data_IF_038848687972
#
_entry.id   IF_038848687972
#
_cell.length_a   1.000
_cell.length_b   1.000
_cell.length_c   1.000
_cell.angle_alpha   90.00
_cell.angle_beta   90.00
_cell.angle_gamma   90.00
#
_symmetry.space_group_name_H-M   'P 1'
#
loop_
_entity.id
_entity.type
_entity.pdbx_description
1 polymer ?
#
# COMPACT_ATOMS: atom_id res chain seq x y z
N UNK A 1 11.95 5.27 29.10
CA UNK A 1 12.36 4.44 28.47
C UNK A 1 10.62 3.69 28.12
N UNK A 2 9.97 2.76 29.42
CA UNK A 2 9.05 2.44 28.91
C UNK A 2 7.65 2.37 28.56
N UNK A 3 7.40 4.12 27.71
CA UNK A 3 7.00 4.45 27.01
C UNK A 3 6.81 3.99 25.59
N UNK A 4 7.97 3.82 25.18
CA UNK A 4 8.48 3.44 23.88
C UNK A 4 8.51 2.34 23.74
N UNK A 5 8.87 1.25 24.69
CA UNK A 5 8.72 -0.17 24.33
C UNK A 5 6.95 -0.27 23.99
N UNK A 6 6.49 0.03 24.76
CA UNK A 6 4.86 -0.12 24.73
C UNK A 6 4.48 0.49 23.42
N UNK A 7 4.39 1.78 23.05
CA UNK A 7 4.26 1.79 21.50
C UNK A 7 4.27 0.87 20.58
N UNK A 8 5.96 0.51 20.38
CA UNK A 8 6.25 -0.43 19.46
C UNK A 8 5.59 -2.17 19.66
N UNK A 9 5.38 -2.29 21.04
CA UNK A 9 4.45 -3.98 20.91
C UNK A 9 3.44 -3.47 20.09
N UNK A 10 2.28 -2.46 20.15
CA UNK A 10 1.50 -2.10 20.03
C UNK A 10 0.95 -1.96 18.55
N UNK A 11 2.25 -1.33 18.13
CA UNK A 11 2.35 -0.87 16.36
C UNK A 11 3.02 -2.37 15.68
N UNK A 12 3.54 -3.57 16.19
CA UNK A 12 3.99 -4.55 15.86
C UNK A 12 2.49 -5.81 15.80
N UNK A 13 2.07 -5.00 16.93
CA UNK A 13 0.60 -5.90 16.98
C UNK A 13 -0.35 -6.17 15.78
N UNK A 14 -0.67 -4.79 15.88
CA UNK A 14 -1.30 -3.84 14.59
C UNK A 14 -1.02 -4.13 13.21
N UNK A 15 0.49 -4.75 12.88
CA UNK A 15 1.24 -4.79 11.59
C UNK A 15 0.83 -6.54 11.29
N UNK A 16 0.69 -7.03 12.30
CA UNK A 16 0.57 -9.05 12.47
C UNK A 16 -0.63 -8.98 11.82
N UNK A 17 -1.67 -8.50 12.87
CA UNK A 17 -2.96 -8.92 12.68
C UNK A 17 -3.43 -8.01 11.11
N UNK A 18 -2.68 -6.98 10.44
CA UNK A 18 -3.40 -6.77 8.97
C UNK A 18 -2.69 -7.66 7.99
N UNK A 19 -1.13 -8.42 8.86
CA UNK A 19 -1.05 -9.34 7.60
C UNK A 19 -1.55 -10.33 7.49
N UNK A 20 -2.53 -10.98 8.44
CA UNK A 20 -3.26 -12.22 8.76
C UNK A 20 -4.47 -11.82 8.20
N UNK A 21 -4.97 -10.72 8.02
CA UNK A 21 -6.09 -10.34 7.37
C UNK A 21 -6.19 -10.41 5.77
N UNK A 22 -4.64 -10.00 5.51
CA UNK A 22 -4.50 -10.13 4.28
C UNK A 22 -4.26 -11.43 3.47
N UNK A 23 -3.53 -11.95 4.16
CA UNK A 23 -3.50 -13.63 4.02
C UNK A 23 -4.97 -13.85 3.38
N UNK A 24 -5.53 -14.12 4.42
CA UNK A 24 -6.97 -14.79 4.78
C UNK A 24 -7.55 -14.45 3.34
N UNK A 25 -7.72 -12.88 3.23
CA UNK A 25 -8.40 -12.42 2.29
C UNK A 25 -8.55 -13.16 0.61
N UNK A 26 -6.54 -13.17 0.52
CA UNK A 26 -6.16 -13.83 -0.82
C UNK A 26 -6.58 -15.21 -0.64
N UNK A 27 -6.72 -15.92 0.43
CA UNK A 27 -7.01 -17.65 0.45
C UNK A 27 -8.58 -17.74 -0.01
N UNK A 28 -9.17 -16.73 0.49
CA UNK A 28 -10.84 -16.53 0.31
C UNK A 28 -11.24 -16.49 -1.17
N UNK A 29 -10.76 -15.61 -1.64
CA UNK A 29 -10.51 -14.60 -2.91
C UNK A 29 -10.23 -16.48 -4.01
N UNK A 30 -9.06 -17.04 -3.91
CA UNK A 30 -8.79 -17.72 -4.46
C UNK A 30 -9.78 -18.73 -4.35
N UNK A 31 -9.89 -19.34 -3.53
CA UNK A 31 -10.95 -20.75 -2.90
C UNK A 31 -12.16 -20.44 -3.81
N UNK A 32 -12.30 -18.71 -3.80
CA UNK A 32 -14.24 -18.36 -4.52
C UNK A 32 -14.15 -18.83 -5.57
N UNK A 33 -13.06 -18.28 -6.49
CA UNK A 33 -12.57 -18.17 -7.68
C UNK A 33 -12.65 -19.83 -8.14
N UNK A 34 -11.74 -20.73 -7.57
CA UNK A 34 -11.78 -21.90 -7.73
C UNK A 34 -13.17 -22.71 -7.88
N UNK A 35 -13.59 -22.57 -6.87
CA UNK A 35 -15.34 -22.99 -6.39
C UNK A 35 -15.88 -22.59 -7.49
N UNK A 36 -16.40 -21.37 -8.03
CA UNK A 36 -16.93 -20.52 -9.00
C UNK A 36 -16.93 -21.80 -10.64
N UNK A 37 -15.44 -21.60 -10.44
CA UNK A 37 -15.24 -22.96 -12.10
C UNK A 37 -14.99 -24.02 -11.75
N UNK A 38 -15.07 -24.71 -10.75
CA UNK A 38 -15.51 -26.34 -10.56
C UNK A 38 -16.28 -26.76 -9.94
N UNK A 39 -17.68 -25.70 -10.01
CA UNK A 39 -18.87 -26.21 -9.55
C UNK A 39 -19.55 -26.01 -10.76
N UNK A 40 -19.77 -25.27 -11.69
CA UNK A 40 -20.14 -25.78 -13.36
C UNK A 40 -19.19 -26.66 -14.02
N UNK A 41 -19.91 -27.59 -14.44
CA UNK A 41 -18.98 -28.59 -14.70
C UNK A 41 -18.38 -27.99 -17.22
N UNK A 42 -19.10 -27.07 -17.51
CA UNK A 42 -18.81 -26.56 -18.91
C UNK A 42 -17.74 -25.63 -18.51
N UNK A 43 -17.56 -24.89 -16.66
CA UNK A 43 -15.98 -23.71 -16.89
C UNK A 43 -14.57 -24.70 -16.69
N UNK A 44 -14.96 -25.87 -16.01
CA UNK A 44 -13.92 -26.38 -15.66
C UNK A 44 -13.02 -26.54 -16.50
N UNK A 45 -13.48 -26.87 -18.07
CA UNK A 45 -12.26 -27.27 -19.23
C UNK A 45 -11.69 -25.72 -19.20
N UNK A 46 -12.81 -24.46 -19.41
CA UNK A 46 -12.23 -23.26 -19.51
C UNK A 46 -10.95 -22.39 -18.92
N UNK A 47 -11.35 -23.06 -17.63
CA UNK A 47 -10.18 -22.19 -16.63
C UNK A 47 -8.83 -22.56 -17.09
N UNK A 48 -8.51 -23.64 -17.77
CA UNK A 48 -7.09 -23.83 -18.45
C UNK A 48 -7.01 -23.40 -19.41
N UNK A 49 -8.11 -23.12 -20.25
CA UNK A 49 -7.83 -22.75 -21.88
C UNK A 49 -8.16 -21.17 -21.88
N UNK A 50 -8.42 -20.00 -20.86
CA UNK A 50 -8.75 -19.11 -20.85
C UNK A 50 -7.43 -18.37 -21.18
N UNK A 51 -7.57 -17.40 -22.16
CA UNK A 51 -6.70 -16.35 -22.32
C UNK A 51 -6.52 -15.30 -21.78
N UNK A 52 -7.37 -14.66 -20.80
CA UNK A 52 -7.01 -14.08 -19.49
C UNK A 52 -7.49 -15.07 -18.36
N UNK A 53 -6.74 -15.64 -17.68
CA UNK A 53 -6.89 -15.82 -16.15
C UNK A 53 -7.03 -15.39 -15.61
N UNK A 54 -8.14 -15.82 -14.49
CA UNK A 54 -9.23 -15.17 -13.22
C UNK A 54 -8.28 -14.77 -12.30
N UNK A 55 -7.30 -16.15 -12.54
CA UNK A 55 -6.57 -15.57 -11.11
C UNK A 55 -5.56 -14.71 -11.19
N UNK A 56 -5.10 -14.63 -12.53
CA UNK A 56 -3.95 -13.16 -13.18
C UNK A 56 -4.83 -11.78 -12.66
N UNK A 57 -6.45 -11.48 -12.35
CA UNK A 57 -6.85 -10.80 -12.06
C UNK A 57 -7.06 -10.59 -10.73
N UNK A 58 -7.17 -11.38 -9.93
CA UNK A 58 -7.19 -11.72 -8.51
C UNK A 58 -5.67 -11.09 -7.98
N UNK A 59 -3.96 -11.39 -8.60
CA UNK A 59 -2.83 -11.15 -8.13
C UNK A 59 -3.00 -10.13 -8.37
N UNK A 60 -2.91 -9.31 -9.77
CA UNK A 60 -3.29 -7.95 -10.10
C UNK A 60 -3.77 -7.01 -8.93
N UNK A 61 -4.94 -7.38 -8.50
CA UNK A 61 -5.76 -6.42 -7.55
C UNK A 61 -5.46 -6.69 -5.95
N UNK A 62 -4.57 -7.74 -5.53
CA UNK A 62 -3.78 -7.86 -4.61
C UNK A 62 -2.56 -7.34 -4.35
N UNK A 63 -1.57 -6.98 -5.67
CA UNK A 63 -0.58 -6.40 -5.87
C UNK A 63 -0.72 -4.77 -5.70
N UNK A 64 -1.58 -4.43 -6.72
CA UNK A 64 -2.19 -3.29 -6.50
C UNK A 64 -2.60 -2.54 -4.80
N UNK A 65 -3.41 -3.44 -4.37
CA UNK A 65 -3.67 -2.76 -2.52
C UNK A 65 -2.76 -2.81 -1.68
N UNK A 66 -2.11 -4.29 -1.95
CA UNK A 66 -1.03 -4.53 -0.70
C UNK A 66 0.30 -4.48 -1.25
N UNK A 67 0.80 -4.23 -2.09
CA UNK A 67 2.13 -3.77 -2.48
C UNK A 67 3.07 -5.31 -2.97
N UNK A 68 4.39 -5.16 -3.25
CA UNK A 68 5.19 -5.99 -3.78
C UNK A 68 5.39 -7.21 -3.53
N UNK A 69 5.46 -7.17 -1.28
CA UNK A 69 5.48 -8.76 -0.55
C UNK A 69 4.14 -9.50 -0.52
N UNK A 70 3.08 -8.98 -0.60
CA UNK A 70 1.63 -9.68 -0.88
C UNK A 70 1.43 -10.06 -2.32
N UNK A 71 1.84 -9.20 -2.59
CA UNK A 71 1.64 -9.80 -4.41
C UNK A 71 1.74 -11.24 -5.33
N UNK A 72 3.27 -10.63 -4.86
CA UNK A 72 4.31 -11.90 -4.37
C UNK A 72 3.40 -13.04 -3.56
N UNK A 73 3.29 -13.14 -2.97
CA UNK A 73 2.48 -13.80 -2.29
C UNK A 73 1.09 -14.55 -2.71
N UNK A 74 0.94 -13.30 -3.16
CA UNK A 74 -0.63 -13.98 -3.99
C UNK A 74 -0.16 -14.44 -5.45
N UNK A 75 0.58 -14.60 -5.92
CA UNK A 75 1.11 -15.21 -7.48
C UNK A 75 1.76 -16.92 -6.52
N UNK A 76 2.28 -16.77 -5.75
CA UNK A 76 2.42 -18.57 -5.71
C UNK A 76 0.97 -19.07 -5.17
N UNK A 77 -0.02 -18.57 -4.47
CA UNK A 77 -1.51 -18.98 -3.99
C UNK A 77 -2.03 -19.50 -4.91
N UNK A 78 -1.90 -18.23 -6.50
CA UNK A 78 -2.53 -18.64 -7.66
C UNK A 78 -2.01 -20.06 -8.36
N UNK A 79 -0.65 -20.00 -8.21
CA UNK A 79 0.03 -20.34 -8.98
C UNK A 79 0.01 -22.08 -8.49
N UNK A 80 0.02 -22.29 -7.44
CA UNK A 80 -0.37 -23.05 -6.37
C UNK A 80 -2.13 -24.26 -6.54
N UNK A 81 -2.99 -22.80 -6.64
CA UNK A 81 -4.44 -23.54 -7.33
C UNK A 81 -4.48 -23.84 -8.67
N UNK A 82 -3.71 -23.26 -9.25
CA UNK A 82 -3.68 -23.62 -10.66
C UNK A 82 -2.97 -24.83 -11.09
N UNK A 83 -2.22 -25.30 -10.60
CA UNK A 83 -1.49 -26.27 -10.75
C UNK A 83 -2.40 -27.51 -10.16
N UNK A 84 -3.07 -27.38 -9.10
CA UNK A 84 -4.25 -28.36 -8.42
C UNK A 84 -5.26 -28.25 -8.90
N UNK A 85 -5.41 -27.56 -9.58
CA UNK A 85 -6.98 -27.46 -11.04
C UNK A 85 -6.80 -28.42 -11.88
N UNK A 86 -5.36 -28.35 -12.63
CA UNK A 86 -4.53 -28.93 -13.63
C UNK A 86 -4.55 -30.38 -12.84
N UNK A 87 -4.12 -30.94 -12.17
CA UNK A 87 -4.26 -31.71 -11.31
C UNK A 87 -5.64 -32.50 -11.47
N UNK A 88 -6.90 -31.95 -11.17
CA UNK A 88 -7.69 -32.41 -10.45
C UNK A 88 -8.80 -32.70 -11.93
N UNK A 89 -7.98 -31.85 -13.24
CA UNK A 89 -8.97 -32.24 -14.31
C UNK A 89 -7.88 -33.68 -15.10
N UNK A 90 -7.40 -34.67 -14.28
CA UNK A 90 -6.85 -35.94 -14.47
C UNK A 90 -5.36 -35.63 -15.64
N UNK A 91 -5.05 -34.54 -15.74
CA UNK A 91 -4.00 -34.05 -16.38
C UNK A 91 -2.71 -34.68 -15.88
N UNK A 92 -1.38 -34.97 -16.44
CA UNK A 92 -0.29 -35.75 -15.94
C UNK A 92 0.52 -34.26 -15.64
N UNK A 93 1.34 -34.26 -14.31
CA UNK A 93 1.60 -33.25 -13.61
C UNK A 93 3.29 -33.12 -14.58
N UNK A 94 3.84 -34.15 -15.24
CA UNK A 94 5.49 -33.83 -16.03
C UNK A 94 4.74 -33.52 -17.42
N UNK A 95 3.31 -33.51 -17.70
CA UNK A 95 3.12 -32.74 -19.26
C UNK A 95 3.33 -31.21 -18.96
N UNK A 96 3.06 -30.73 -17.64
CA UNK A 96 2.48 -29.59 -17.31
C UNK A 96 4.30 -28.59 -17.33
N UNK A 97 5.02 -29.23 -16.67
CA UNK A 97 6.20 -28.40 -16.67
C UNK A 97 6.93 -28.81 -18.23
N UNK A 98 6.91 -29.43 -18.77
CA UNK A 98 6.90 -29.90 -20.46
C UNK A 98 6.19 -28.70 -21.17
N UNK A 99 5.10 -29.00 -21.13
CA UNK A 99 4.23 -27.44 -21.89
C UNK A 99 4.37 -25.82 -21.67
N UNK A 100 4.46 -25.51 -22.44
CA UNK A 100 5.05 -23.84 -22.46
C UNK A 100 3.66 -23.04 -22.27
N UNK A 101 2.40 -23.71 -23.13
CA UNK A 101 1.31 -23.11 -22.50
C UNK A 101 1.23 -22.92 -21.33
N UNK A 102 1.04 -24.30 -20.66
CA UNK A 102 0.48 -23.29 -18.84
C UNK A 102 1.86 -23.12 -18.01
N UNK A 103 3.20 -22.85 -18.34
CA UNK A 103 3.99 -22.65 -17.78
C UNK A 103 3.57 -21.00 -17.93
N UNK A 104 3.72 -20.50 -19.44
CA UNK A 104 3.51 -18.96 -19.38
C UNK A 104 2.59 -18.25 -18.35
N UNK A 105 1.33 -18.86 -17.95
CA UNK A 105 0.37 -18.44 -16.85
C UNK A 105 1.12 -18.26 -15.21
N UNK A 106 1.61 -18.95 -15.08
CA UNK A 106 2.52 -18.90 -13.74
C UNK A 106 3.91 -17.76 -14.03
N UNK A 107 4.83 -17.67 -15.21
CA UNK A 107 5.73 -16.54 -15.05
C UNK A 107 4.79 -15.20 -15.17
N UNK A 108 3.42 -15.19 -15.92
CA UNK A 108 2.49 -13.65 -15.68
C UNK A 108 1.78 -13.54 -14.73
N UNK A 109 1.68 -14.82 -13.74
CA UNK A 109 1.20 -13.94 -12.34
C UNK A 109 2.50 -13.11 -11.39
N UNK A 110 3.61 -14.23 -11.59
CA UNK A 110 4.74 -13.17 -10.87
C UNK A 110 5.25 -12.07 -11.25
N UNK A 111 5.38 -11.98 -13.12
CA UNK A 111 5.28 -10.87 -13.69
C UNK A 111 4.55 -9.42 -13.11
N UNK A 112 2.80 -9.93 -12.98
CA UNK A 112 2.33 -8.61 -12.58
C UNK A 112 2.44 -8.59 -11.58
N UNK A 113 2.37 -9.51 -10.64
CA UNK A 113 2.63 -9.13 -9.17
C UNK A 113 4.18 -8.28 -8.72
N UNK A 114 5.14 -8.36 -9.92
CA UNK A 114 6.20 -7.50 -9.69
C UNK A 114 6.10 -5.92 -9.87
N UNK A 115 5.50 -5.93 -11.05
CA UNK A 115 4.88 -4.76 -12.15
C UNK A 115 3.88 -4.01 -11.10
N UNK A 116 3.05 -4.50 -11.05
CA UNK A 116 1.81 -3.93 -9.97
C UNK A 116 2.13 -3.70 -8.16
N UNK A 117 3.10 -4.52 -8.14
CA UNK A 117 3.26 -4.30 -6.43
C UNK A 117 4.29 -2.93 -6.61
N UNK A 118 5.52 -3.29 -7.00
CA UNK A 118 6.65 -1.81 -6.88
C UNK A 118 6.15 -0.76 -7.34
N UNK A 119 4.80 -0.72 -8.48
CA UNK A 119 4.41 0.56 -8.95
C UNK A 119 3.38 0.73 -7.48
N UNK A 120 2.60 0.50 -6.62
CA UNK A 120 2.42 0.36 -5.99
C UNK A 120 3.36 0.42 -4.54
N UNK A 121 4.16 0.21 -3.96
CA UNK A 121 5.16 0.97 -3.30
C UNK A 121 5.83 1.57 -3.73
N UNK A 122 6.36 2.33 -4.96
CA UNK A 122 6.70 3.65 -5.39
C UNK A 122 5.17 4.67 -5.24
N UNK A 123 4.13 4.52 -5.46
CA UNK A 123 3.24 5.76 -5.36
C UNK A 123 3.31 5.58 -3.75
N UNK A 124 3.38 4.44 -2.94
CA UNK A 124 3.20 5.14 -1.28
C UNK A 124 4.26 5.99 -0.70
N UNK A 125 5.55 4.96 -1.39
CA UNK A 125 7.09 6.52 -0.75
C UNK A 125 6.65 7.44 -1.30
N UNK A 126 6.13 7.89 -2.36
CA UNK A 126 5.99 9.36 -2.84
C UNK A 126 5.05 9.99 -2.14
N UNK A 127 3.98 9.27 -1.87
CA UNK A 127 2.93 9.64 -0.59
C UNK A 127 3.20 10.11 0.64
N UNK A 128 4.22 9.48 0.98
CA UNK A 128 4.76 9.71 2.58
C UNK A 128 6.11 10.79 2.10
N UNK A 129 6.56 11.08 1.30
CA UNK A 129 7.27 12.08 0.92
C UNK A 129 6.55 13.21 1.12
N UNK A 130 5.81 13.67 0.22
CA UNK A 130 4.41 14.95 -0.12
C UNK A 130 4.36 14.93 1.77
N UNK A 131 3.88 14.19 2.34
CA UNK A 131 3.18 14.16 3.59
C UNK A 131 4.47 14.90 4.69
N UNK A 132 5.30 14.44 4.36
CA UNK A 132 6.82 15.07 5.25
C UNK A 132 6.75 16.19 5.05
N UNK A 133 7.32 16.71 3.57
CA UNK A 133 7.72 17.83 2.77
C UNK A 133 6.27 19.28 3.05
N UNK A 134 5.11 18.64 2.93
CA UNK A 134 3.97 19.60 3.40
C UNK A 134 3.61 19.59 5.13
N UNK A 135 4.46 18.41 5.99
CA UNK A 135 4.17 18.64 6.90
C UNK A 135 5.24 20.19 7.80
N UNK A 136 6.66 19.89 7.06
CA UNK A 136 7.68 21.05 7.19
C UNK A 136 7.00 22.16 6.67
N UNK A 137 7.07 22.25 5.74
CA UNK A 137 6.22 23.77 5.16
C UNK A 137 5.05 24.15 5.93
N UNK A 138 4.35 23.49 6.65
CA UNK A 138 3.19 23.78 7.75
C UNK A 138 3.99 24.80 8.90
N UNK A 139 4.75 23.65 9.61
CA UNK A 139 5.59 24.14 10.54
C UNK A 139 6.28 25.48 10.12
N UNK A 140 7.07 25.97 8.94
CA UNK A 140 7.66 26.53 8.75
C UNK A 140 6.90 27.95 8.69
N UNK A 141 5.78 27.56 7.82
CA UNK A 141 4.34 29.29 7.88
C UNK A 141 4.57 29.32 9.36
N UNK A 142 4.01 28.26 9.86
CA UNK A 142 3.66 29.05 11.37
C UNK A 142 4.76 29.48 12.07
N UNK A 143 5.78 29.33 12.33
CA UNK A 143 7.19 29.50 12.77
C UNK A 143 7.18 31.33 12.04
N UNK A 144 6.91 31.36 10.72
CA UNK A 144 6.91 32.72 9.96
C UNK A 144 6.01 33.92 10.52
N UNK A 145 4.82 32.67 10.77
CA UNK A 145 3.49 33.73 11.49
C UNK A 145 4.08 34.04 12.84
N UNK A 146 4.79 33.17 13.22
CA UNK A 146 4.61 33.98 14.85
C UNK A 146 5.97 34.61 14.94
N UNK A 147 6.77 34.73 14.24
CA UNK A 147 7.98 35.66 14.23
C UNK A 147 7.43 37.20 13.47
N UNK A 148 6.32 37.02 12.46
CA UNK A 148 5.80 38.31 12.33
C UNK A 148 5.26 39.10 13.75
N UNK A 149 3.82 37.80 14.06
CA UNK A 149 3.78 38.96 15.51
C UNK A 149 4.34 38.99 16.62
N UNK A 150 5.20 38.70 16.58
CA UNK A 150 6.92 38.91 17.23
C UNK A 150 6.40 40.44 16.70
N UNK A 151 7.23 40.63 15.89
CA UNK A 151 7.94 42.28 15.26
C UNK A 151 6.52 43.13 15.22
N UNK A 152 5.55 42.67 14.88
CA UNK A 152 4.32 43.86 15.06
C UNK A 152 4.42 43.80 16.47
N UNK A 153 4.19 43.26 17.60
CA UNK A 153 4.30 43.63 19.08
C UNK A 153 5.04 44.13 19.32
N UNK A 154 6.33 43.99 19.03
CA UNK A 154 7.57 45.07 19.37
C UNK A 154 7.64 46.53 18.57
N UNK A 155 6.94 46.25 17.32
CA UNK A 155 6.56 47.76 16.54
C UNK A 155 5.64 48.63 16.93
N UNK A 156 4.79 48.13 18.06
CA UNK A 156 3.54 48.68 18.40
C UNK A 156 3.98 49.48 19.62
N UNK A 157 5.04 48.52 20.60
CA UNK A 157 5.57 49.11 21.56
C UNK A 157 7.01 50.06 21.25
N UNK A 158 7.59 49.81 20.64
CA UNK A 158 8.39 51.10 20.19
C UNK A 158 7.25 52.49 20.15
N UNK A 159 6.50 52.55 19.20
CA UNK A 159 5.57 53.65 19.02
C UNK A 159 4.92 54.38 19.98
N UNK A 160 4.37 53.37 20.98
CA UNK A 160 4.00 53.56 22.29
C UNK A 160 5.32 54.43 22.90
N UNK A 161 6.19 53.84 23.25
CA UNK A 161 7.35 55.01 23.90
C UNK A 161 7.69 55.84 23.23
N UNK A 162 7.69 56.17 22.02
CA UNK A 162 7.92 57.18 21.27
C UNK A 162 6.91 58.33 21.51
N UNK A 163 5.96 58.10 21.33
CA UNK A 163 4.30 59.23 21.54
C UNK A 163 4.50 59.37 23.09
N UNK A 164 5.03 58.57 24.11
CA UNK A 164 4.96 58.77 25.71
C UNK A 164 6.27 59.69 26.16
N UNK A 165 7.48 59.47 25.10
CA UNK A 165 8.48 60.77 25.10
C UNK A 165 8.19 62.06 24.37
N UNK A 166 7.56 61.82 23.58
CA UNK A 166 7.54 63.28 22.48
C UNK A 166 6.17 64.12 23.81
N UNK A 167 5.35 63.19 24.60
CA UNK A 167 4.25 63.95 25.33
C UNK A 167 5.26 64.54 26.69
N UNK A 168 6.02 64.12 27.12
CA UNK A 168 6.97 64.30 28.41
C UNK A 168 7.65 65.46 27.87
N UNK A 169 8.07 65.98 26.65
CA UNK A 169 9.26 67.13 26.17
C UNK A 169 8.43 67.86 26.14
N UNK A 170 6.98 67.73 25.70
CA UNK A 170 6.19 69.01 25.40
C UNK A 170 5.56 69.35 27.07
N UNK A 171 6.08 69.09 27.54
CA UNK A 171 5.19 69.03 28.92
C UNK A 171 6.31 69.77 30.02
N UNK A 172 7.28 70.17 29.61
CA UNK A 172 8.55 70.85 30.43
C UNK A 172 8.65 72.21 29.18
#
# INVERSE_FOLDING_TARGET
>A
MRALEWNSRAYRSERRDRLWYCIAENIVLNAAIFLLFFHFNPLRAAFITMNIHPLLILVSLMSLRYGNYLGILSAVFASATFVYAYHLLGRDLVLFVLEWSHYKFILMFFLAAVILGSSKDRADFMIDRLQDELFETKNALTDLSEAERKSQFVAAELKKQIIGAEDSILSL
#
